data_IF_728907749247
#
_entry.id   IF_728907749247
#
_cell.length_a   1.000
_cell.length_b   1.000
_cell.length_c   1.000
_cell.angle_alpha   90.00
_cell.angle_beta   90.00
_cell.angle_gamma   90.00
#
_symmetry.space_group_name_H-M   'P 1'
#
loop_
_entity.id
_entity.type
_entity.pdbx_description
1 polymer ?
#
# COMPACT_ATOMS: atom_id res chain seq x y z
N UNK A 1 8.70 18.61 29.74
CA UNK A 1 9.30 17.44 28.93
C UNK A 1 8.34 16.69 28.38
N UNK A 2 7.31 15.78 28.64
CA UNK A 2 5.98 15.15 27.82
C UNK A 2 5.66 15.99 26.91
N UNK A 3 5.62 17.21 26.86
CA UNK A 3 4.78 18.08 25.54
C UNK A 3 5.77 18.49 24.11
N UNK A 4 6.60 18.64 24.94
CA UNK A 4 7.97 18.60 23.79
C UNK A 4 8.28 17.22 23.11
N UNK A 5 8.13 16.31 23.54
CA UNK A 5 8.34 14.50 23.16
C UNK A 5 7.11 14.08 22.40
N UNK A 6 5.79 14.73 22.70
CA UNK A 6 4.67 14.51 22.40
C UNK A 6 4.83 14.88 20.53
N UNK A 7 5.01 16.58 20.49
CA UNK A 7 5.62 17.63 19.00
C UNK A 7 6.25 16.93 18.92
N UNK A 8 7.60 16.53 19.13
CA UNK A 8 8.74 16.57 18.21
C UNK A 8 8.24 14.88 17.54
N UNK A 9 7.69 14.04 18.56
CA UNK A 9 7.40 12.93 17.43
C UNK A 9 6.33 12.68 16.63
N UNK A 10 5.14 13.66 17.00
CA UNK A 10 3.60 14.18 15.97
C UNK A 10 4.57 15.29 14.60
N UNK A 11 5.49 16.04 15.00
CA UNK A 11 6.04 17.16 14.20
C UNK A 11 7.09 16.58 13.74
N UNK A 12 8.34 16.14 13.58
CA UNK A 12 9.37 15.50 13.04
C UNK A 12 9.14 14.19 12.78
N UNK A 13 9.30 13.64 13.65
CA UNK A 13 9.16 12.09 13.49
C UNK A 13 8.00 11.27 12.50
N UNK A 14 6.85 12.41 12.15
CA UNK A 14 5.92 11.79 11.22
C UNK A 14 6.23 12.44 9.86
N UNK A 15 6.75 13.93 9.89
CA UNK A 15 6.92 14.63 8.81
C UNK A 15 8.08 13.71 8.12
N UNK A 16 9.14 13.28 9.01
CA UNK A 16 10.27 11.78 7.91
C UNK A 16 9.69 10.93 7.45
N UNK A 17 8.82 10.10 8.56
CA UNK A 17 7.40 9.55 8.03
C UNK A 17 7.33 9.55 6.48
N UNK A 18 6.47 10.57 6.70
CA UNK A 18 6.27 11.27 5.68
C UNK A 18 6.42 10.98 4.47
N UNK A 19 7.68 11.87 4.07
CA UNK A 19 8.86 11.93 3.50
C UNK A 19 9.29 10.75 2.37
N UNK A 20 9.29 9.43 3.47
CA UNK A 20 9.62 7.80 3.18
C UNK A 20 8.35 7.64 2.13
N UNK A 21 6.98 7.64 3.20
CA UNK A 21 6.00 7.32 2.40
C UNK A 21 5.91 7.99 0.80
N UNK A 22 5.88 9.23 0.81
CA UNK A 22 6.15 9.74 -0.43
C UNK A 22 6.80 9.16 -1.20
N UNK A 23 8.05 8.78 -1.03
CA UNK A 23 8.91 8.28 -2.06
C UNK A 23 8.76 6.77 -2.53
N UNK A 24 8.13 6.04 -1.74
CA UNK A 24 7.37 4.84 -2.15
C UNK A 24 6.28 4.88 -2.77
N UNK A 25 5.55 6.13 -2.81
CA UNK A 25 4.47 5.82 -3.40
C UNK A 25 4.59 6.63 -5.11
N UNK A 26 5.81 7.73 -5.17
CA UNK A 26 5.88 8.04 -5.92
C UNK A 26 7.18 6.93 -6.76
N UNK A 27 7.65 6.19 -6.55
CA UNK A 27 8.42 5.20 -6.96
C UNK A 27 7.48 4.01 -7.74
N UNK A 28 6.22 4.03 -6.87
CA UNK A 28 5.45 2.87 -7.49
C UNK A 28 4.71 3.82 -8.78
N UNK A 29 3.88 5.00 -8.19
CA UNK A 29 3.50 5.64 -9.62
C UNK A 29 4.42 6.03 -10.50
N UNK A 30 5.68 5.97 -11.07
CA UNK A 30 6.57 6.45 -11.71
C UNK A 30 6.57 5.12 -12.71
N UNK A 31 6.92 3.69 -12.00
CA UNK A 31 7.04 2.67 -12.63
C UNK A 31 5.95 2.23 -13.11
N UNK A 32 4.91 2.38 -12.67
CA UNK A 32 3.53 2.08 -12.47
C UNK A 32 2.98 2.58 -13.80
N UNK A 33 3.02 3.69 -14.20
CA UNK A 33 2.98 4.63 -15.33
C UNK A 33 4.21 4.48 -16.58
N UNK A 34 5.29 4.35 -16.09
CA UNK A 34 6.11 3.10 -17.36
C UNK A 34 6.43 2.39 -17.88
N UNK A 35 5.13 1.07 -17.57
CA UNK A 35 4.55 -0.48 -17.32
C UNK A 35 4.30 -0.37 -18.89
N UNK A 36 4.97 -0.90 -19.81
CA UNK A 36 4.61 -1.28 -21.00
C UNK A 36 3.87 -2.79 -21.08
N UNK A 37 4.81 -3.79 -20.58
CA UNK A 37 4.04 -5.01 -20.23
C UNK A 37 4.17 -5.59 -19.02
N UNK A 38 3.43 -7.12 -18.88
CA UNK A 38 3.82 -7.57 -17.60
C UNK A 38 4.71 -8.77 -17.89
N UNK A 39 5.79 -8.95 -19.26
CA UNK A 39 6.76 -9.83 -18.90
C UNK A 39 7.27 -9.54 -17.27
N UNK A 40 7.82 -8.81 -16.97
CA UNK A 40 8.91 -8.12 -16.35
C UNK A 40 8.36 -8.40 -14.63
N UNK A 41 8.26 -9.65 -14.50
CA UNK A 41 7.70 -10.01 -12.96
C UNK A 41 8.71 -9.25 -12.13
N UNK A 42 9.49 -8.54 -11.96
CA UNK A 42 10.59 -7.58 -11.22
C UNK A 42 9.41 -6.34 -11.07
N UNK A 43 9.22 -6.03 -12.05
CA UNK A 43 8.73 -4.54 -12.23
C UNK A 43 7.56 -4.21 -11.56
N UNK A 44 6.70 -5.58 -11.86
CA UNK A 44 5.16 -5.70 -11.50
C UNK A 44 5.48 -6.03 -9.39
N UNK A 45 6.22 -6.95 -9.41
CA UNK A 45 6.78 -6.60 -8.02
C UNK A 45 7.01 -5.63 -6.97
N UNK A 46 7.71 -4.46 -7.91
CA UNK A 46 8.26 -3.22 -7.22
C UNK A 46 7.65 -2.11 -7.09
N UNK A 47 6.50 -2.23 -8.01
CA UNK A 47 5.16 -1.61 -8.34
C UNK A 47 4.34 -1.75 -6.90
N UNK A 48 3.98 -3.34 -6.76
CA UNK A 48 3.28 -3.43 -6.03
C UNK A 48 3.66 -3.38 -4.22
N UNK A 49 5.14 -3.66 -4.02
CA UNK A 49 5.76 -3.91 -2.96
C UNK A 49 5.97 -2.33 -2.38
N UNK A 50 6.31 -1.47 -3.17
CA UNK A 50 6.28 0.27 -3.22
C UNK A 50 5.29 0.39 -2.65
N UNK A 51 4.27 0.63 -3.76
CA UNK A 51 2.93 1.02 -3.57
C UNK A 51 2.20 0.78 -2.25
N UNK A 52 2.24 -0.57 -1.50
CA UNK A 52 1.87 -1.32 -0.02
C UNK A 52 2.42 -0.64 0.52
N UNK A 53 3.58 -0.28 0.59
CA UNK A 53 4.89 0.02 1.74
C UNK A 53 4.27 1.07 2.40
N UNK A 54 3.93 1.82 0.96
CA UNK A 54 3.93 3.61 0.94
C UNK A 54 2.62 3.94 1.90
N UNK A 55 1.56 3.08 1.01
CA UNK A 55 0.37 3.17 1.92
C UNK A 55 -0.09 3.08 2.93
N UNK A 56 1.13 1.95 3.19
CA UNK A 56 0.91 1.33 5.19
C UNK A 56 1.56 2.74 6.00
N UNK A 57 2.17 3.04 5.73
CA UNK A 57 2.88 4.48 6.50
C UNK A 57 2.05 5.39 6.30
N UNK A 58 1.44 5.89 5.39
CA UNK A 58 0.36 6.78 5.30
C UNK A 58 -0.48 6.21 6.43
N UNK A 59 -1.31 5.44 6.51
CA UNK A 59 -2.36 5.05 7.16
C UNK A 59 -1.79 4.77 8.64
N UNK A 60 -0.45 4.81 9.17
CA UNK A 60 0.21 4.16 10.36
C UNK A 60 0.35 5.89 10.50
N UNK A 61 0.95 7.23 9.97
CA UNK A 61 1.36 8.21 9.79
C UNK A 61 0.03 8.86 10.77
N UNK A 62 -1.28 8.75 9.65
CA UNK A 62 -2.63 8.91 9.98
C UNK A 62 -3.00 9.01 11.15
N UNK A 63 -2.53 7.47 12.11
CA UNK A 63 -3.58 6.88 12.69
C UNK A 63 -1.83 7.36 14.71
N UNK A 64 -0.84 7.83 13.95
CA UNK A 64 -0.34 8.23 15.15
C UNK A 64 -0.26 10.12 15.13
N UNK A 65 -1.63 10.39 14.10
CA UNK A 65 -1.48 12.10 14.49
C UNK A 65 -2.53 11.81 14.92
N UNK A 66 -3.63 10.94 14.84
CA UNK A 66 -4.84 11.15 15.52
C UNK A 66 -5.01 10.69 16.52
N UNK A 67 -3.81 9.55 17.25
CA UNK A 67 -4.32 9.36 18.80
C UNK A 67 -3.45 10.83 20.05
N UNK A 68 -4.54 11.06 20.77
CA UNK A 68 -4.68 12.03 21.64
C UNK A 68 -3.23 11.95 22.66
N UNK A 69 -2.59 10.84 23.07
CA UNK A 69 -1.30 10.56 23.59
C UNK A 69 -0.76 9.43 22.79
N UNK A 70 0.23 9.35 21.91
CA UNK A 70 0.98 8.62 21.18
C UNK A 70 1.96 8.02 21.91
N UNK A 71 2.50 8.72 23.05
CA UNK A 71 2.96 7.97 23.95
C UNK A 71 2.94 6.88 24.86
N UNK A 72 1.66 6.62 24.85
CA UNK A 72 1.05 5.70 25.88
C UNK A 72 1.11 4.27 25.00
N UNK A 73 2.30 3.62 25.48
CA UNK A 73 2.37 2.74 24.80
C UNK A 73 1.41 1.21 24.90
N UNK A 74 0.42 1.33 25.74
CA UNK A 74 -0.95 0.70 25.75
C UNK A 74 -1.64 0.11 24.13
N UNK A 75 -1.81 1.98 23.61
CA UNK A 75 -2.61 1.82 22.82
C UNK A 75 -1.94 2.03 21.16
N UNK A 76 -0.90 2.96 21.10
CA UNK A 76 -0.20 2.75 20.30
C UNK A 76 0.21 1.67 19.33
N UNK A 77 1.21 0.76 19.73
CA UNK A 77 1.76 -0.21 19.49
C UNK A 77 0.74 -1.20 18.62
N UNK A 78 -0.35 -1.57 19.32
CA UNK A 78 -1.23 -2.73 18.41
C UNK A 78 -1.50 -2.03 17.52
N UNK A 79 -2.42 -1.02 17.04
CA UNK A 79 -1.89 -0.27 15.30
C UNK A 79 -1.22 -0.68 14.26
N UNK A 80 -0.09 0.03 15.23
CA UNK A 80 1.03 -0.04 14.41
C UNK A 80 1.88 -1.44 13.69
N UNK A 81 1.93 -2.32 14.57
CA UNK A 81 2.19 -3.40 14.31
C UNK A 81 1.39 -4.55 13.37
N UNK A 82 -0.48 -3.61 13.23
CA UNK A 82 -0.71 -4.65 12.28
C UNK A 82 -0.12 -3.99 10.44
N UNK A 83 -0.33 -4.96 9.39
CA UNK A 83 0.47 -5.18 8.33
C UNK A 83 -1.06 -4.94 7.42
N UNK A 84 -2.10 -5.46 7.47
CA UNK A 84 -2.93 -5.50 6.64
C UNK A 84 -3.92 -4.03 6.08
N UNK A 85 -3.55 -3.91 5.21
CA UNK A 85 -4.16 -1.78 5.02
C UNK A 85 -5.72 -2.14 4.93
N UNK A 86 -6.86 -3.43 4.78
CA UNK A 86 -8.01 -3.55 5.38
C UNK A 86 -7.95 -3.13 6.95
N UNK A 87 -7.50 -3.67 7.59
CA UNK A 87 -7.41 -3.47 8.77
C UNK A 87 -7.23 -2.39 9.59
N UNK A 88 -5.81 -1.72 9.04
CA UNK A 88 -5.45 -0.17 9.00
C UNK A 88 -6.62 0.81 8.88
N UNK A 89 -7.36 0.58 7.73
CA UNK A 89 -8.24 1.16 6.79
C UNK A 89 -9.60 1.93 8.09
N UNK A 90 -9.94 0.36 8.82
CA UNK A 90 -11.13 0.64 9.38
C UNK A 90 -10.24 1.25 10.99
N UNK A 91 -9.44 1.60 11.70
CA UNK A 91 -9.28 1.97 12.65
C UNK A 91 -8.90 3.55 12.16
N UNK A 92 -8.57 3.68 10.92
CA UNK A 92 -8.41 5.48 10.33
C UNK A 92 -9.83 5.77 10.05
N UNK A 93 -10.74 4.88 9.67
CA UNK A 93 -12.08 5.38 9.48
C UNK A 93 -12.62 5.96 11.03
N UNK A 94 -12.68 5.04 12.22
CA UNK A 94 -12.54 5.46 13.52
C UNK A 94 -12.15 6.86 13.62
N UNK A 95 -11.28 7.04 13.62
CA UNK A 95 -10.65 8.20 14.18
C UNK A 95 -11.17 9.18 12.96
N UNK A 96 -11.13 9.00 11.60
CA UNK A 96 -11.59 10.38 10.45
C UNK A 96 -13.17 10.50 10.75
N UNK A 97 -14.04 9.68 11.01
CA UNK A 97 -15.36 9.24 10.44
C UNK A 97 -15.50 9.22 9.18
N UNK A 98 -14.63 8.95 8.19
CA UNK A 98 -14.57 9.16 6.61
C UNK A 98 -14.10 7.62 6.04
N UNK A 99 -14.92 7.65 4.91
CA UNK A 99 -15.05 6.44 4.04
C UNK A 99 -14.02 7.29 3.20
N UNK A 100 -12.84 5.68 2.72
CA UNK A 100 -12.37 6.16 1.57
C UNK A 100 -13.45 6.10 -0.06
N UNK A 101 -13.16 6.49 -0.92
CA UNK A 101 -13.65 6.12 -2.04
C UNK A 101 -13.87 4.49 -2.92
N UNK A 102 -14.57 4.30 -3.53
CA UNK A 102 -14.47 2.89 -4.06
C UNK A 102 -13.36 2.19 -4.72
N UNK A 103 -12.34 3.42 -5.38
CA UNK A 103 -11.41 3.35 -6.28
C UNK A 103 -10.48 2.90 -5.34
N UNK A 104 -10.47 4.22 -4.08
CA UNK A 104 -9.49 3.84 -2.65
C UNK A 104 -9.69 2.70 -2.41
N UNK A 105 -10.65 2.03 -2.41
CA UNK A 105 -11.01 0.41 -1.41
C UNK A 105 -10.57 -0.49 -2.48
N UNK A 106 -10.71 -0.29 -3.74
CA UNK A 106 -10.40 -1.51 -4.57
C UNK A 106 -8.47 -1.38 -4.68
N UNK A 107 -8.01 0.11 -4.67
CA UNK A 107 -6.46 -0.44 -4.81
C UNK A 107 -6.09 -0.87 -3.01
N UNK A 108 -6.75 -0.36 -2.22
CA UNK A 108 -6.29 -1.19 -0.50
C UNK A 108 -6.10 -2.56 -1.03
N UNK A 109 -7.62 -3.01 -1.36
CA UNK A 109 -7.77 -4.58 -1.93
C UNK A 109 -6.91 -5.32 -2.52
N UNK A 110 -6.57 -4.38 -3.69
CA UNK A 110 -4.95 -4.73 -3.95
C UNK A 110 -3.21 -5.26 -3.43
N UNK A 111 -3.18 -4.02 -2.66
CA UNK A 111 -2.10 -3.82 -1.93
C UNK A 111 -2.42 -5.26 -0.70
N UNK A 112 -3.46 -5.54 -0.26
CA UNK A 112 -3.47 -6.18 1.26
C UNK A 112 -3.39 -7.59 0.70
N UNK A 113 -4.29 -7.90 -0.83
CA UNK A 113 -3.89 -9.21 -1.61
C UNK A 113 -2.16 -9.51 -1.89
N UNK A 114 -2.21 -8.86 -2.25
CA UNK A 114 -0.33 -8.83 -2.83
C UNK A 114 0.48 -8.67 -1.50
N UNK A 115 0.80 -7.66 -0.35
CA UNK A 115 0.88 -8.62 0.60
C UNK A 115 0.94 -9.61 1.72
N UNK A 116 -0.53 -9.72 1.31
CA UNK A 116 -0.70 -11.16 2.17
C UNK A 116 0.12 -12.63 1.63
N UNK A 117 -0.58 -12.37 0.55
CA UNK A 117 -0.36 -13.78 -0.35
C UNK A 117 0.92 -13.96 -1.56
N UNK A 118 1.46 -12.54 -2.23
CA UNK A 118 2.40 -12.37 -3.00
C UNK A 118 3.54 -12.34 -2.99
N UNK A 119 4.25 -11.18 -1.99
CA UNK A 119 5.42 -10.56 -1.33
C UNK A 119 6.19 -11.55 -1.40
N UNK A 120 6.14 -12.84 -0.68
CA UNK A 120 7.02 -13.92 -0.54
C UNK A 120 6.85 -15.41 -1.21
N UNK A 121 5.99 -15.14 -1.92
CA UNK A 121 5.71 -16.33 -3.07
C UNK A 121 6.34 -16.80 -3.69
N UNK A 122 8.09 -16.10 -3.85
CA UNK A 122 8.52 -16.82 -4.86
C UNK A 122 9.47 -17.80 -3.92
N UNK A 123 9.44 -17.70 -2.81
CA UNK A 123 10.10 -18.58 -1.78
C UNK A 123 9.17 -19.99 -1.52
N UNK A 124 8.16 -20.16 -2.28
CA UNK A 124 7.42 -20.81 -2.17
C UNK A 124 7.52 -22.20 -3.23
N UNK A 125 7.90 -23.41 -3.45
CA UNK A 125 8.07 -23.49 -4.45
C UNK A 125 7.10 -24.31 -5.59
N UNK A 126 7.32 -24.11 -6.39
CA UNK A 126 6.01 -24.05 -8.04
C UNK A 126 5.13 -23.37 -7.79
N UNK A 127 5.56 -21.74 -7.28
CA UNK A 127 4.82 -20.63 -7.48
C UNK A 127 5.39 -19.95 -8.98
N UNK A 128 4.44 -19.39 -9.28
CA UNK A 128 3.80 -19.02 -10.36
C UNK A 128 3.10 -17.69 -10.22
N UNK A 129 4.18 -16.66 -11.30
CA UNK A 129 3.61 -15.64 -11.29
C UNK A 129 2.29 -15.35 -12.01
N UNK A 130 2.15 -15.54 -12.69
CA UNK A 130 0.53 -16.04 -13.06
C UNK A 130 -0.89 -15.10 -12.39
N UNK A 131 -0.68 -15.47 -11.49
CA UNK A 131 -1.45 -15.35 -10.44
C UNK A 131 -1.59 -13.69 -10.15
N UNK A 132 -0.21 -13.52 -10.03
CA UNK A 132 -0.02 -12.40 -9.46
C UNK A 132 -0.54 -10.90 -10.38
N UNK A 133 -0.02 -11.29 -11.99
CA UNK A 133 -0.43 -10.85 -13.37
C UNK A 133 -2.43 -10.31 -13.07
N UNK A 134 -2.40 -11.65 -13.31
CA UNK A 134 -4.28 -11.79 -12.93
C UNK A 134 -4.50 -10.98 -11.97
N UNK A 135 -3.56 -10.89 -10.77
CA UNK A 135 -4.87 -10.01 -10.02
C UNK A 135 -4.48 -8.28 -10.12
N UNK A 136 -3.75 -8.07 -10.74
CA UNK A 136 -3.37 -6.78 -11.28
C UNK A 136 -3.84 -6.36 -12.48
N UNK A 137 -4.11 -7.09 -13.32
CA UNK A 137 -5.12 -7.05 -14.85
C UNK A 137 -6.11 -6.94 -13.78
N UNK A 138 -6.60 -7.97 -12.94
CA UNK A 138 -8.15 -7.75 -12.60
C UNK A 138 -8.67 -6.28 -11.99
N UNK A 139 -7.56 -5.87 -11.60
CA UNK A 139 -7.62 -4.49 -10.98
C UNK A 139 -7.64 -3.28 -11.57
N UNK A 140 -6.87 -3.33 -12.31
CA UNK A 140 -6.80 -2.50 -14.35
C UNK A 140 -8.35 -2.38 -14.63
N UNK A 141 -9.04 -3.38 -14.74
CA UNK A 141 -10.06 -3.83 -15.34
C UNK A 141 -11.27 -3.11 -14.86
N UNK A 142 -11.40 -3.17 -13.99
CA UNK A 142 -11.95 -2.92 -12.69
C UNK A 142 -11.96 -1.07 -12.59
N UNK A 143 -11.21 -0.48 -13.17
CA UNK A 143 -10.87 0.62 -13.24
C UNK A 143 -11.41 1.57 -14.73
N UNK A 144 -12.14 1.01 -15.24
CA UNK A 144 -12.50 1.77 -16.64
C UNK A 144 -11.56 2.45 -17.39
N UNK A 145 -10.49 1.07 -17.90
CA UNK A 145 -10.09 1.56 -19.46
C UNK A 145 -9.94 2.56 -20.33
N UNK A 146 -8.50 3.30 -19.36
CA UNK A 146 -7.73 4.20 -19.83
C UNK A 146 -6.95 3.76 -20.48
N UNK A 147 -6.76 2.41 -19.81
CA UNK A 147 -5.23 1.06 -20.76
C UNK A 147 -5.72 0.52 -21.79
N UNK A 148 -4.68 0.80 -22.74
CA UNK A 148 -5.11 -0.44 -23.44
C UNK A 148 -4.70 -1.71 -23.19
N UNK A 149 -5.64 -2.43 -22.90
CA UNK A 149 -6.07 -3.83 -22.02
C UNK A 149 -5.29 -4.89 -23.78
N UNK A 150 -5.30 -4.59 -24.71
CA UNK A 150 -5.08 -5.74 -25.73
C UNK A 150 -3.40 -6.08 -25.68
N UNK A 151 -2.88 -4.76 -25.43
CA UNK A 151 -1.18 -4.89 -25.72
C UNK A 151 -0.76 -5.22 -24.16
N UNK A 152 -1.16 -5.49 -22.96
CA UNK A 152 -1.14 -5.99 -21.82
C UNK A 152 -1.41 -7.29 -21.55
N UNK A 153 -2.77 -7.65 -22.38
CA UNK A 153 -3.13 -8.85 -22.70
C UNK A 153 -1.98 -9.88 -23.26
N UNK A 154 -2.08 -9.39 -24.40
CA UNK A 154 -0.92 -10.47 -25.07
C UNK A 154 0.44 -10.73 -24.60
N UNK A 155 0.69 -10.06 -23.39
CA UNK A 155 1.95 -9.91 -22.82
C UNK A 155 1.70 -11.04 -22.05
N UNK A 156 0.60 -11.94 -21.26
CA UNK A 156 -0.31 -13.15 -20.34
C UNK A 156 -0.27 -14.30 -20.88
N UNK A 157 -0.39 -14.22 -22.66
CA UNK A 157 -0.67 -15.66 -23.16
C UNK A 157 0.85 -16.39 -23.46
N UNK A 158 1.99 -16.14 -22.89
CA UNK A 158 2.88 -17.33 -23.27
C UNK A 158 3.59 -17.81 -22.21
#
# INVERSE_FOLDING_TARGET
MFINEIWDFKSINMAHELGIAGEFIYDSARKAMALRNLYNDYELNSILYNGAVGIERLQKIYLCLSIPNPMDKSTVPECLKKHNHNELEKHVKEYSGKCISANGRSLLGLFSEYYNNYRYANYVPGYNSKKLKSLFIGFLKKQNGKFDFEELCTAVQF
#
